data_IF_957673950309
#
_entry.id   IF_957673950309
#
_cell.length_a   1.000
_cell.length_b   1.000
_cell.length_c   1.000
_cell.angle_alpha   90.00
_cell.angle_beta   90.00
_cell.angle_gamma   90.00
#
_symmetry.space_group_name_H-M   'P 1'
#
loop_
_entity.id
_entity.type
_entity.pdbx_description
1 polymer ?
#
# COMPACT_ATOMS: atom_id res chain seq x y z
N UNK A 1 9.27 -4.50 -25.12
CA UNK A 1 8.37 -4.81 -24.26
C UNK A 1 7.72 -6.14 -25.24
N UNK A 2 7.09 -7.07 -24.84
CA UNK A 2 6.14 -7.76 -25.85
C UNK A 2 4.82 -7.25 -26.07
N UNK A 3 4.62 -7.19 -27.51
CA UNK A 3 3.27 -6.36 -27.74
C UNK A 3 2.32 -7.40 -27.49
N UNK A 4 2.31 -8.72 -27.82
CA UNK A 4 1.06 -9.44 -27.28
C UNK A 4 0.80 -9.26 -25.64
N UNK A 5 1.73 -9.14 -24.77
CA UNK A 5 1.62 -9.21 -22.99
C UNK A 5 1.54 -8.53 -23.17
N UNK A 6 1.62 -7.05 -23.61
CA UNK A 6 0.67 -5.48 -23.35
C UNK A 6 -0.47 -5.62 -23.83
N UNK A 7 -0.78 -6.29 -24.95
CA UNK A 7 -2.33 -6.45 -25.54
C UNK A 7 -3.47 -7.08 -24.21
N UNK A 8 -3.19 -8.09 -24.04
CA UNK A 8 -3.80 -9.46 -22.48
C UNK A 8 -3.43 -7.93 -21.54
N UNK A 9 -2.66 -7.49 -21.03
CA UNK A 9 -2.88 -6.49 -19.83
C UNK A 9 -3.58 -5.40 -20.45
N UNK A 10 -3.67 -4.96 -21.52
CA UNK A 10 -4.82 -3.96 -21.47
C UNK A 10 -6.09 -4.27 -21.76
N UNK A 11 -6.43 -5.84 -22.33
CA UNK A 11 -8.06 -6.11 -21.75
C UNK A 11 -8.49 -6.59 -20.55
N UNK A 12 -7.24 -6.73 -19.55
CA UNK A 12 -7.89 -6.66 -17.84
C UNK A 12 -7.73 -5.46 -17.70
N UNK A 13 -7.71 -4.18 -17.93
CA UNK A 13 -7.46 -3.10 -17.02
C UNK A 13 -8.89 -2.92 -16.78
N UNK A 14 -9.80 -2.25 -15.70
CA UNK A 14 -10.50 -1.75 -15.29
C UNK A 14 -10.85 0.01 -16.27
N UNK A 15 -12.01 0.05 -16.36
CA UNK A 15 -12.84 1.40 -16.91
C UNK A 15 -11.67 2.44 -16.68
N UNK A 16 -11.64 2.63 -15.36
CA UNK A 16 -10.55 3.86 -14.90
C UNK A 16 -9.32 3.80 -15.00
N UNK A 17 -8.98 2.67 -15.14
CA UNK A 17 -7.26 2.20 -15.76
C UNK A 17 -6.88 2.40 -17.56
N UNK A 18 -7.95 2.24 -18.06
CA UNK A 18 -8.31 2.39 -19.39
C UNK A 18 -8.14 3.72 -19.84
N UNK A 19 -8.93 4.94 -19.25
CA UNK A 19 -8.90 6.30 -18.95
C UNK A 19 -7.45 6.92 -18.75
N UNK A 20 -7.08 5.99 -18.09
CA UNK A 20 -5.51 6.77 -17.36
C UNK A 20 -4.55 6.57 -18.42
N UNK A 21 -4.72 5.51 -18.59
CA UNK A 21 -3.85 5.06 -19.43
C UNK A 21 -3.66 6.02 -21.11
N UNK A 22 -5.20 6.20 -21.67
CA UNK A 22 -5.50 6.60 -22.09
C UNK A 22 -5.20 8.31 -22.98
N UNK A 23 -5.35 8.79 -21.60
CA UNK A 23 -4.95 10.37 -20.78
C UNK A 23 -3.55 10.54 -21.24
N UNK A 24 -2.73 9.60 -21.03
CA UNK A 24 -1.07 9.22 -20.86
C UNK A 24 -0.96 8.98 -22.60
N UNK A 25 -1.20 8.37 -23.21
CA UNK A 25 -1.42 8.07 -24.74
C UNK A 25 -1.59 9.21 -25.55
N UNK A 26 -2.77 10.01 -25.04
CA UNK A 26 -3.10 11.43 -26.07
C UNK A 26 -1.84 12.26 -25.61
N UNK A 27 -1.48 12.73 -24.13
CA UNK A 27 -0.43 13.45 -23.51
C UNK A 27 0.81 13.02 -24.67
N UNK A 28 1.37 12.11 -24.43
CA UNK A 28 2.27 12.42 -25.79
C UNK A 28 2.34 12.25 -27.06
N UNK A 29 1.31 11.76 -27.71
CA UNK A 29 1.10 11.79 -29.00
C UNK A 29 1.10 12.85 -29.71
N UNK A 30 0.52 13.68 -29.14
CA UNK A 30 0.23 15.46 -28.98
C UNK A 30 -1.07 15.06 -29.96
N UNK A 31 -1.73 14.49 -30.05
CA UNK A 31 -3.18 14.16 -30.57
C UNK A 31 -4.46 14.92 -30.10
N UNK A 32 -4.37 16.82 -30.73
CA UNK A 32 -5.39 17.35 -30.30
C UNK A 32 -6.80 16.80 -30.71
N UNK A 33 -7.54 16.12 -29.99
CA UNK A 33 -8.94 15.94 -29.77
C UNK A 33 -8.92 14.55 -28.98
N UNK A 34 -9.44 14.88 -28.21
CA UNK A 34 -10.12 13.56 -26.96
C UNK A 34 -11.43 13.61 -26.79
N UNK A 35 -11.60 15.04 -26.73
CA UNK A 35 -13.08 15.40 -25.81
C UNK A 35 -14.93 15.07 -26.84
N UNK A 36 -14.00 14.44 -27.75
CA UNK A 36 -15.42 14.22 -28.31
C UNK A 36 -16.21 12.71 -28.63
N UNK A 37 -15.26 12.16 -28.39
CA UNK A 37 -15.58 10.56 -28.04
C UNK A 37 -15.20 9.65 -26.85
N UNK A 38 -15.68 8.76 -26.51
CA UNK A 38 -15.84 7.68 -25.91
C UNK A 38 -16.94 7.51 -24.61
N UNK A 39 -17.92 6.16 -24.72
CA UNK A 39 -19.01 5.92 -23.78
C UNK A 39 -18.84 4.98 -23.09
N UNK A 40 -18.15 4.09 -23.35
CA UNK A 40 -17.82 2.87 -22.66
C UNK A 40 -16.37 2.29 -22.53
N UNK A 41 -16.19 0.76 -21.16
CA UNK A 41 -15.19 0.41 -21.18
C UNK A 41 -14.53 -0.01 -22.55
N UNK A 42 -15.50 -0.55 -23.37
CA UNK A 42 -15.01 -1.31 -24.52
C UNK A 42 -14.73 -0.17 -25.76
N UNK A 43 -14.95 0.50 -25.81
CA UNK A 43 -14.40 1.71 -26.58
C UNK A 43 -12.74 1.87 -26.56
N UNK A 44 -12.40 2.44 -25.31
CA UNK A 44 -11.39 2.38 -24.72
C UNK A 44 -10.36 1.54 -24.78
N UNK A 45 -10.87 0.12 -24.68
CA UNK A 45 -9.92 -0.97 -24.64
C UNK A 45 -9.39 -1.16 -26.49
N UNK A 46 -10.73 -1.03 -27.23
CA UNK A 46 -10.59 -1.15 -28.96
C UNK A 46 -9.55 -0.48 -29.51
N UNK A 47 -9.57 1.11 -28.89
CA UNK A 47 -8.81 2.14 -29.14
C UNK A 47 -7.32 1.93 -29.20
N UNK A 48 -7.07 1.79 -27.73
CA UNK A 48 -5.58 1.77 -27.08
C UNK A 48 -5.11 0.29 -28.14
N UNK A 49 -6.12 -0.67 -28.23
CA UNK A 49 -5.70 -2.05 -28.81
C UNK A 49 -5.51 -1.54 -30.37
N UNK A 50 -5.82 -0.68 -31.09
CA UNK A 50 -5.42 -0.02 -32.08
C UNK A 50 -4.07 0.56 -32.18
N UNK A 51 -4.34 1.31 -31.67
CA UNK A 51 -2.88 2.08 -31.46
C UNK A 51 -2.04 1.67 -30.83
N UNK A 52 -2.11 0.16 -30.01
CA UNK A 52 -1.00 -0.31 -29.58
C UNK A 52 -0.37 -0.96 -31.59
N UNK A 53 -1.51 -1.89 -32.25
CA UNK A 53 -0.70 -1.78 -33.66
C UNK A 53 -0.41 -0.91 -34.43
N UNK A 54 -0.83 0.52 -34.40
CA UNK A 54 -0.38 1.94 -35.22
C UNK A 54 0.78 2.33 -34.73
N UNK A 55 0.57 2.43 -33.77
CA UNK A 55 1.53 3.29 -32.98
C UNK A 55 2.89 2.77 -31.45
N UNK A 56 2.84 1.65 -31.68
CA UNK A 56 3.49 0.95 -30.54
C UNK A 56 4.40 1.38 -29.49
N UNK A 57 5.56 2.10 -30.27
CA UNK A 57 6.36 2.85 -29.02
C UNK A 57 5.71 3.74 -28.15
N UNK A 58 4.76 4.34 -28.56
CA UNK A 58 4.38 5.87 -27.84
C UNK A 58 3.14 5.11 -26.84
N UNK A 59 2.30 3.67 -27.16
CA UNK A 59 1.53 3.61 -26.42
C UNK A 59 2.59 2.72 -25.15
N UNK A 60 3.87 2.40 -25.72
CA UNK A 60 4.58 1.16 -24.76
C UNK A 60 4.78 2.61 -23.87
N UNK A 61 5.17 3.41 -23.99
CA UNK A 61 5.95 4.73 -23.37
C UNK A 61 4.83 5.71 -22.47
N UNK A 62 3.07 5.40 -22.91
CA UNK A 62 2.40 5.94 -22.43
C UNK A 62 1.64 4.85 -21.06
N UNK A 63 2.14 3.49 -21.31
CA UNK A 63 1.82 2.63 -20.42
C UNK A 63 2.92 2.84 -19.38
N UNK A 64 4.38 2.61 -19.48
CA UNK A 64 5.64 3.25 -18.61
C UNK A 64 4.82 4.14 -17.54
N UNK A 65 4.53 5.64 -18.19
CA UNK A 65 4.02 6.75 -17.77
C UNK A 65 3.06 6.58 -16.66
N UNK A 66 1.83 5.53 -17.24
CA UNK A 66 0.77 5.33 -16.20
C UNK A 66 1.12 4.41 -15.51
N UNK A 67 2.19 3.53 -15.04
CA UNK A 67 2.53 2.49 -14.29
C UNK A 67 3.61 3.37 -13.42
N UNK A 68 4.18 4.58 -13.50
CA UNK A 68 4.55 5.19 -12.49
C UNK A 68 3.34 6.28 -11.96
N UNK A 69 2.59 6.63 -12.41
CA UNK A 69 1.46 7.24 -11.85
C UNK A 69 0.35 6.50 -11.03
N UNK A 70 0.23 5.29 -11.41
CA UNK A 70 -0.68 4.31 -11.11
C UNK A 70 -1.19 4.44 -9.30
N UNK A 71 -2.38 3.87 -9.17
CA UNK A 71 -2.38 3.26 -7.51
C UNK A 71 -1.95 1.78 -7.29
N UNK A 72 -0.95 1.96 -6.30
CA UNK A 72 -0.87 0.53 -6.24
C UNK A 72 -1.28 -0.03 -4.86
N UNK A 73 -1.64 -1.42 -4.80
CA UNK A 73 -2.75 -2.23 -3.51
C UNK A 73 -1.63 -2.63 -2.26
N UNK A 74 -0.11 -2.61 -2.15
CA UNK A 74 0.50 -2.66 -0.91
C UNK A 74 1.62 -2.28 -1.16
N UNK A 75 2.28 -1.65 -0.11
CA UNK A 75 3.77 -1.41 0.22
C UNK A 75 4.20 -1.61 1.15
N UNK A 76 5.68 -1.84 1.65
CA UNK A 76 6.85 -1.40 2.62
C UNK A 76 7.36 -0.16 2.38
N UNK A 77 8.02 0.43 3.85
CA UNK A 77 8.78 1.01 3.47
C UNK A 77 10.15 0.89 4.31
N UNK A 78 11.33 1.30 4.18
CA UNK A 78 12.39 1.37 4.85
C UNK A 78 13.16 2.30 4.77
N UNK A 79 13.61 2.40 5.48
CA UNK A 79 15.08 3.63 5.74
C UNK A 79 16.49 3.31 5.40
N UNK A 80 16.93 3.68 4.62
CA UNK A 80 18.40 4.11 3.87
C UNK A 80 19.28 5.05 4.07
N UNK A 81 20.19 4.83 4.26
CA UNK A 81 21.19 5.76 4.42
C UNK A 81 21.38 6.60 3.52
N UNK A 82 21.46 8.04 3.78
CA UNK A 82 20.94 8.76 1.89
C UNK A 82 22.79 9.11 2.07
N UNK A 83 24.14 8.75 2.30
CA UNK A 83 24.71 9.29 1.25
C UNK A 83 25.28 7.67 0.46
N UNK A 84 25.17 6.74 1.56
CA UNK A 84 24.80 5.28 0.59
C UNK A 84 24.16 4.82 -0.50
N UNK A 85 22.61 5.53 -0.55
CA UNK A 85 21.73 5.59 -1.26
C UNK A 85 22.42 6.12 -2.89
N UNK A 86 22.41 7.87 -2.27
CA UNK A 86 22.56 8.32 -3.17
C UNK A 86 23.76 7.99 -4.70
N UNK A 87 25.16 7.75 -4.00
CA UNK A 87 26.26 7.41 -4.85
C UNK A 87 26.07 6.17 -5.19
N UNK A 88 25.10 5.15 -4.73
CA UNK A 88 25.33 3.91 -5.36
C UNK A 88 23.54 4.02 -6.27
N UNK A 89 22.95 4.41 -5.99
CA UNK A 89 21.66 4.94 -6.88
C UNK A 89 22.04 4.84 -8.80
N UNK A 90 23.15 6.06 -8.52
CA UNK A 90 23.38 6.42 -9.84
C UNK A 90 24.46 5.31 -10.65
N UNK A 91 24.91 4.16 -9.72
CA UNK A 91 26.24 3.10 -10.46
C UNK A 91 24.87 1.98 -10.73
N UNK A 92 23.99 2.09 -9.84
CA UNK A 92 22.71 0.78 -9.62
C UNK A 92 22.07 1.56 -11.38
N UNK A 93 21.65 2.63 -11.57
CA UNK A 93 20.65 2.45 -12.64
C UNK A 93 21.48 2.95 -13.68
N UNK A 94 22.59 3.10 -14.08
CA UNK A 94 23.86 3.08 -15.04
C UNK A 94 23.90 1.83 -15.69
N UNK A 95 23.89 0.56 -14.67
CA UNK A 95 23.76 -0.46 -14.60
C UNK A 95 22.78 -1.27 -15.26
N UNK A 96 21.82 -0.87 -14.77
CA UNK A 96 20.55 -1.41 -15.09
C UNK A 96 19.97 -1.14 -16.93
N UNK A 97 20.36 0.53 -16.81
CA UNK A 97 19.68 1.08 -18.61
C UNK A 97 20.70 -0.22 -19.22
N UNK A 98 21.73 -0.10 -18.99
CA UNK A 98 22.60 -1.29 -20.15
C UNK A 98 22.03 -2.85 -19.80
N UNK A 99 21.71 -3.04 -18.81
CA UNK A 99 21.39 -4.59 -18.59
C UNK A 99 20.41 -5.25 -18.40
N UNK A 100 19.05 -4.26 -18.49
CA UNK A 100 17.26 -4.67 -18.22
C UNK A 100 16.80 -3.61 -18.47
N UNK A 101 17.34 -3.47 -19.98
CA UNK A 101 16.52 -2.38 -21.13
C UNK A 101 15.15 -2.93 -21.16
N UNK A 102 14.69 -2.27 -21.07
CA UNK A 102 12.59 -2.44 -21.45
C UNK A 102 11.98 -3.35 -20.41
N UNK A 103 12.16 -3.67 -19.36
CA UNK A 103 12.16 -4.05 -17.80
C UNK A 103 12.23 -3.55 -16.40
N UNK A 104 13.00 -2.69 -17.05
CA UNK A 104 13.64 -1.33 -15.53
C UNK A 104 13.54 -0.18 -16.54
N UNK A 105 12.69 0.50 -15.52
CA UNK A 105 12.68 2.19 -16.17
C UNK A 105 12.76 3.00 -14.67
N UNK A 106 13.38 4.43 -15.07
CA UNK A 106 13.68 5.63 -14.45
C UNK A 106 12.21 6.74 -14.66
N UNK A 107 12.15 7.09 -12.98
CA UNK A 107 11.74 8.95 -13.31
C UNK A 107 12.56 9.36 -12.73
N UNK A 108 13.01 10.42 -13.13
CA UNK A 108 13.86 11.37 -12.92
C UNK A 108 13.61 12.90 -12.38
N UNK A 109 12.29 12.78 -11.86
CA UNK A 109 12.32 14.21 -11.23
C UNK A 109 13.33 14.01 -10.02
N UNK A 110 13.42 15.30 -9.93
CA UNK A 110 14.78 15.39 -8.77
C UNK A 110 14.49 15.28 -7.15
N UNK A 111 13.25 15.27 -7.36
CA UNK A 111 12.72 14.73 -5.47
C UNK A 111 12.05 13.02 -5.63
N UNK A 112 11.60 12.95 -6.70
CA UNK A 112 11.07 11.81 -7.00
C UNK A 112 11.97 10.62 -7.34
N UNK A 113 12.91 10.15 -7.10
CA UNK A 113 14.01 9.18 -7.99
C UNK A 113 12.91 7.58 -7.70
N UNK A 114 12.68 7.13 -9.18
CA UNK A 114 11.83 6.00 -8.71
C UNK A 114 11.86 5.09 -9.20
N UNK A 115 12.21 3.98 -9.33
CA UNK A 115 12.50 2.81 -10.05
C UNK A 115 11.40 1.94 -10.23
N UNK A 116 10.53 1.69 -11.52
CA UNK A 116 9.72 0.85 -12.14
C UNK A 116 10.17 -0.47 -12.84
N UNK A 117 9.59 -1.27 -12.16
CA UNK A 117 10.51 -3.26 -12.49
C UNK A 117 8.87 -3.35 -13.04
N UNK A 118 9.10 -4.15 -14.77
CA UNK A 118 7.86 -4.45 -14.96
C UNK A 118 8.29 -5.97 -15.42
N UNK A 119 7.39 -6.94 -15.02
CA UNK A 119 7.55 -8.72 -15.08
C UNK A 119 6.94 -9.19 -15.91
N UNK A 120 7.11 -10.14 -16.68
CA UNK A 120 5.82 -10.82 -17.18
C UNK A 120 5.47 -11.93 -15.68
N UNK A 121 4.02 -11.74 -15.83
CA UNK A 121 3.37 -12.93 -14.96
C UNK A 121 2.58 -13.95 -15.72
N UNK A 122 2.30 -15.26 -15.24
CA UNK A 122 1.95 -16.21 -16.25
C UNK A 122 1.20 -16.72 -15.24
N UNK A 123 -0.74 -16.71 -15.66
CA UNK A 123 -1.37 -17.13 -15.14
C UNK A 123 -2.20 -18.08 -15.80
N UNK A 124 -3.47 -19.26 -15.16
CA UNK A 124 -4.03 -19.95 -15.63
C UNK A 124 -5.65 -19.48 -15.71
N UNK A 125 -6.15 -19.48 -16.81
CA UNK A 125 -7.71 -19.48 -17.00
C UNK A 125 -8.00 -20.67 -17.54
N UNK A 126 -9.49 -20.30 -17.34
CA UNK A 126 -10.65 -21.44 -17.73
C UNK A 126 -11.12 -20.24 -18.49
N UNK A 127 -11.50 -20.63 -20.07
CA UNK A 127 -12.35 -19.46 -21.14
C UNK A 127 -12.91 -21.16 -21.97
N UNK A 128 -14.09 -21.00 -21.81
CA UNK A 128 -15.57 -22.10 -22.43
C UNK A 128 -14.69 -23.33 -22.32
N UNK A 129 -14.32 -23.63 -21.20
CA UNK A 129 -14.00 -24.97 -20.97
C UNK A 129 -12.88 -25.31 -20.81
N UNK A 130 -11.94 -24.32 -21.32
CA UNK A 130 -10.71 -24.91 -21.80
C UNK A 130 -9.39 -24.10 -20.81
N UNK A 131 -8.79 -24.80 -20.17
CA UNK A 131 -7.18 -24.04 -19.84
C UNK A 131 -6.74 -23.35 -20.58
N UNK A 132 -6.39 -22.17 -20.03
CA UNK A 132 -5.73 -21.14 -21.42
C UNK A 132 -4.58 -20.40 -20.59
N UNK A 133 -3.30 -20.66 -20.74
CA UNK A 133 -2.13 -20.04 -20.34
C UNK A 133 -2.19 -18.43 -20.54
N UNK A 134 -2.30 -17.58 -19.46
CA UNK A 134 -2.88 -16.37 -19.56
C UNK A 134 -1.09 -15.37 -19.34
N UNK A 135 -0.55 -14.82 -20.25
CA UNK A 135 0.26 -13.64 -19.43
C UNK A 135 0.08 -12.24 -19.96
N UNK A 136 0.44 -11.35 -18.54
CA UNK A 136 -0.09 -10.37 -18.53
C UNK A 136 1.34 -9.66 -18.33
N UNK A 137 1.79 -8.41 -18.08
CA UNK A 137 2.69 -7.41 -16.90
C UNK A 137 2.02 -7.22 -16.41
N UNK A 138 3.15 -6.98 -15.13
CA UNK A 138 3.14 -6.57 -13.82
C UNK A 138 4.22 -5.33 -13.30
N UNK A 139 3.95 -4.54 -12.53
CA UNK A 139 4.64 -3.33 -12.43
C UNK A 139 4.69 -3.71 -10.17
N UNK A 140 6.25 -3.11 -10.61
CA UNK A 140 6.28 -3.18 -8.95
C UNK A 140 6.91 -1.75 -8.51
N UNK A 141 7.07 -0.41 -8.41
CA UNK A 141 7.45 0.94 -8.17
C UNK A 141 8.07 0.67 -6.71
N UNK A 142 9.10 1.21 -7.19
CA UNK A 142 10.17 1.54 -5.35
C UNK A 142 10.10 3.26 -5.43
N UNK A 143 10.08 3.63 -4.77
CA UNK A 143 9.99 5.35 -4.58
C UNK A 143 11.01 5.72 -3.82
N UNK A 144 11.66 6.69 -3.94
CA UNK A 144 12.72 7.25 -2.91
C UNK A 144 11.34 8.48 -2.36
N UNK A 145 11.75 8.99 -0.95
CA UNK A 145 11.05 9.78 -0.24
C UNK A 145 11.91 10.31 1.01
N UNK A 146 12.57 11.13 0.36
CA UNK A 146 13.42 12.26 2.18
C UNK A 146 12.22 13.23 2.70
N UNK A 147 12.55 12.69 4.21
CA UNK A 147 11.99 13.17 5.18
C UNK A 147 12.69 13.74 6.61
N UNK A 148 12.91 14.75 6.85
CA UNK A 148 13.80 14.90 7.96
C UNK A 148 15.01 14.78 7.66
N UNK A 149 15.39 14.89 6.65
CA UNK A 149 17.51 14.21 6.25
C UNK A 149 16.92 13.50 6.39
N UNK A 150 16.27 12.33 6.35
CA UNK A 150 16.48 11.05 5.86
C UNK A 150 15.67 10.28 4.76
N UNK A 151 16.15 9.22 4.15
CA UNK A 151 15.50 9.18 2.93
C UNK A 151 15.00 7.42 3.55
N UNK A 152 13.83 6.93 2.65
CA UNK A 152 13.43 5.92 2.95
C UNK A 152 12.86 5.30 1.17
N UNK A 153 12.54 4.40 1.35
CA UNK A 153 12.27 3.42 0.07
C UNK A 153 11.21 3.11 0.31
N UNK A 154 10.06 3.21 -0.31
CA UNK A 154 8.72 2.36 -0.56
C UNK A 154 8.53 1.57 -1.79
N UNK A 155 8.64 0.21 -1.40
CA UNK A 155 8.67 -0.85 -2.31
C UNK A 155 6.86 -1.08 -2.38
N UNK A 156 6.33 -0.47 -3.49
CA UNK A 156 4.78 -0.92 -3.80
C UNK A 156 4.45 -2.01 -4.94
N UNK A 157 3.24 -2.38 -4.84
CA UNK A 157 2.97 -3.80 -5.70
C UNK A 157 1.63 -3.51 -5.78
N UNK A 158 1.29 -3.49 -7.23
CA UNK A 158 -0.15 -3.43 -7.83
C UNK A 158 -0.78 -4.30 -7.75
N UNK A 159 -2.32 -4.78 -7.24
CA UNK A 159 -2.92 -5.90 -7.55
C UNK A 159 -3.24 -6.61 -8.36
N UNK A 160 -2.44 -7.87 -8.48
CA UNK A 160 -2.16 -8.87 -9.18
C UNK A 160 -3.44 -9.87 -9.13
N UNK A 161 -4.45 -10.47 -10.13
CA UNK A 161 -5.28 -10.94 -10.07
C UNK A 161 -5.16 -12.13 -9.83
N UNK A 162 -6.05 -13.10 -8.81
CA UNK A 162 -5.70 -14.34 -8.48
C UNK A 162 -4.96 -15.33 -9.22
N UNK A 163 -5.79 -15.43 -10.70
CA UNK A 163 -5.21 -16.41 -11.59
C UNK A 163 -3.96 -16.52 -11.54
N UNK A 164 -2.83 -15.47 -11.36
CA UNK A 164 -1.66 -14.85 -11.93
C UNK A 164 -0.74 -14.98 -10.68
N UNK A 165 -1.35 -15.54 -9.32
CA UNK A 165 -0.80 -15.84 -8.59
C UNK A 165 -0.33 -17.29 -7.63
N UNK A 166 0.71 -17.63 -7.26
CA UNK A 166 0.31 -19.13 -6.52
C UNK A 166 -0.31 -19.26 -5.07
N UNK A 167 -1.02 -18.56 -4.60
CA UNK A 167 -1.90 -18.44 -3.90
C UNK A 167 -2.74 -16.79 -3.87
N UNK A 168 -3.58 -17.03 -3.25
CA UNK A 168 -5.01 -16.16 -3.00
C UNK A 168 -4.14 -14.84 -1.88
N UNK A 169 -3.61 -15.57 -0.94
CA UNK A 169 -2.83 -14.56 0.22
C UNK A 169 -2.54 -13.60 0.16
N UNK A 170 -2.20 -12.53 1.02
CA UNK A 170 -1.24 -11.97 1.23
C UNK A 170 0.40 -12.19 1.22
N UNK A 171 0.65 -13.37 1.13
CA UNK A 171 2.08 -14.42 1.48
C UNK A 171 2.51 -13.58 -0.01
N UNK A 172 1.70 -14.21 -0.89
CA UNK A 172 2.24 -13.62 -2.54
C UNK A 172 3.09 -12.10 -2.56
N UNK A 173 2.27 -11.69 -1.81
CA UNK A 173 2.71 -9.22 -1.97
C UNK A 173 4.10 -9.73 -1.10
N UNK A 174 3.68 -10.31 0.38
CA UNK A 174 5.21 -10.35 1.10
C UNK A 174 6.64 -11.25 0.32
N UNK A 175 6.05 -11.78 -0.28
CA UNK A 175 7.40 -12.59 -0.88
C UNK A 175 7.99 -11.72 -2.23
N UNK A 176 6.99 -10.86 -2.64
CA UNK A 176 7.25 -9.93 -4.12
C UNK A 176 8.14 -8.70 -3.43
N UNK A 177 7.61 -8.59 -1.77
CA UNK A 177 8.30 -7.12 -1.57
C UNK A 177 10.04 -7.43 -1.13
N UNK A 178 9.46 -8.90 0.09
CA UNK A 178 11.17 -9.36 0.00
C UNK A 178 12.08 -9.51 -0.73
N UNK A 179 11.72 -10.12 -1.99
CA UNK A 179 12.31 -10.08 -3.10
C UNK A 179 13.01 -8.96 -3.71
N UNK A 180 12.27 -7.98 -4.07
CA UNK A 180 12.96 -6.80 -4.01
C UNK A 180 13.57 -6.13 -3.05
N UNK A 181 13.36 -6.00 -1.41
CA UNK A 181 14.21 -6.13 -0.74
C UNK A 181 15.75 -6.04 -0.46
N UNK A 182 15.68 -7.73 -0.81
CA UNK A 182 16.71 -8.33 -0.87
C UNK A 182 17.49 -7.38 -2.10
N UNK A 183 17.26 -8.25 -3.34
CA UNK A 183 17.74 -7.35 -4.11
C UNK A 183 18.44 -5.62 -4.28
N UNK A 184 17.39 -5.06 -3.85
CA UNK A 184 18.31 -3.48 -3.58
C UNK A 184 19.45 -3.97 -2.39
N UNK A 185 19.56 -4.36 -0.86
CA UNK A 185 20.48 -4.60 -0.63
C UNK A 185 21.39 -5.12 -0.86
N UNK A 186 21.31 -6.16 -2.03
CA UNK A 186 22.41 -6.64 -2.89
C UNK A 186 22.99 -5.48 -3.87
N UNK A 187 22.49 -4.90 -4.53
CA UNK A 187 23.04 -3.97 -5.50
C UNK A 187 23.43 -2.99 -4.95
N UNK A 188 22.74 -2.56 -3.63
CA UNK A 188 23.73 -0.59 -3.36
C UNK A 188 24.07 -1.49 -2.39
N UNK A 189 24.03 -2.47 -1.63
CA UNK A 189 25.56 -3.12 -1.13
C UNK A 189 25.63 -2.38 0.75
N UNK A 190 24.02 -2.33 0.70
CA UNK A 190 23.49 -1.78 2.32
C UNK A 190 22.28 -2.20 2.83
N UNK A 191 21.93 -2.04 3.95
CA UNK A 191 21.21 -2.85 4.76
C UNK A 191 19.84 -1.92 4.53
N UNK A 192 18.56 -2.56 4.49
CA UNK A 192 17.41 -1.72 4.11
C UNK A 192 16.75 -1.89 5.98
N UNK A 193 16.45 -1.03 6.52
CA UNK A 193 15.87 -0.73 7.90
C UNK A 193 14.37 -0.86 7.77
N UNK A 194 13.83 -1.57 8.07
CA UNK A 194 12.45 -2.42 8.30
C UNK A 194 11.58 -0.44 9.31
N UNK A 195 10.41 -0.13 8.76
CA UNK A 195 9.63 0.09 9.34
C UNK A 195 8.54 -0.53 10.00
N UNK A 196 8.55 -0.53 11.15
CA UNK A 196 7.21 -0.74 12.28
C UNK A 196 6.57 0.35 12.64
N UNK A 197 5.22 0.25 12.06
CA UNK A 197 4.37 1.34 12.40
C UNK A 197 3.59 1.07 13.46
N UNK A 198 3.66 0.09 14.39
CA UNK A 198 2.34 -0.70 15.28
C UNK A 198 2.72 0.60 16.62
N UNK A 199 3.82 1.07 16.80
CA UNK A 199 4.10 1.85 17.89
C UNK A 199 3.66 3.23 18.01
N UNK A 200 3.85 3.55 16.54
CA UNK A 200 3.19 4.53 15.73
C UNK A 200 1.70 4.96 15.78
N UNK A 201 1.66 4.47 15.43
CA UNK A 201 -0.42 3.81 15.43
C UNK A 201 -0.72 4.03 16.90
N UNK A 202 -0.11 3.50 17.87
CA UNK A 202 -0.47 3.72 19.48
C UNK A 202 -0.69 4.94 20.03
N UNK A 203 0.61 5.55 19.87
CA UNK A 203 0.95 6.83 19.69
C UNK A 203 -0.47 7.50 19.12
N UNK A 204 -0.29 7.62 18.02
CA UNK A 204 -1.61 8.09 17.03
C UNK A 204 -2.62 8.19 18.21
N UNK A 205 -3.52 6.83 18.28
CA UNK A 205 -4.44 6.50 19.09
C UNK A 205 -4.96 7.05 20.37
N UNK A 206 -3.60 7.76 21.47
CA UNK A 206 -3.62 8.17 22.21
C UNK A 206 -3.59 9.75 21.99
N UNK A 207 -3.26 10.49 20.85
CA UNK A 207 -3.64 11.65 20.70
C UNK A 207 -5.05 12.30 20.34
N UNK A 208 -5.70 13.20 21.55
CA UNK A 208 -6.94 13.42 21.32
C UNK A 208 -7.02 14.73 20.75
N UNK A 209 -6.12 15.24 20.49
CA UNK A 209 -5.67 16.22 19.07
C UNK A 209 -5.85 16.04 17.40
N UNK A 210 -5.94 14.47 17.62
CA UNK A 210 -5.58 13.87 16.00
C UNK A 210 -6.86 14.01 15.32
N UNK A 211 -7.10 14.42 14.47
CA UNK A 211 -8.31 15.03 13.54
C UNK A 211 -8.27 14.27 11.96
N UNK A 212 -7.06 14.33 11.66
CA UNK A 212 -6.88 13.54 10.68
C UNK A 212 -6.44 12.26 10.08
N UNK A 213 -6.01 11.65 11.04
CA UNK A 213 -5.43 10.31 11.08
C UNK A 213 -6.74 9.46 12.37
N UNK A 214 -7.88 9.15 11.48
CA UNK A 214 -8.76 7.93 12.30
C UNK A 214 -8.84 6.86 12.40
N UNK A 215 -8.45 5.83 13.00
CA UNK A 215 -8.55 4.54 13.26
C UNK A 215 -10.14 4.42 13.04
N UNK A 216 -10.22 3.82 11.70
CA UNK A 216 -12.04 3.38 11.25
C UNK A 216 -12.07 1.88 11.05
N UNK A 217 -10.82 0.92 11.49
CA UNK A 217 -11.10 -0.45 11.70
C UNK A 217 -9.69 -1.42 12.16
N UNK A 218 -10.07 -2.44 13.25
CA UNK A 218 -9.04 -2.75 13.86
C UNK A 218 -9.29 -4.63 14.18
N UNK A 219 -8.07 -4.73 13.87
CA UNK A 219 -8.51 -6.67 14.75
C UNK A 219 -7.94 -6.89 15.63
N UNK A 220 -8.49 -7.45 17.19
CA UNK A 220 -7.36 -7.74 18.00
C UNK A 220 -7.69 -9.44 18.45
N UNK A 221 -6.64 -10.14 18.71
CA UNK A 221 -6.47 -11.07 19.79
C UNK A 221 -6.47 -11.26 20.74
N UNK A 222 -7.55 -12.06 21.58
CA UNK A 222 -7.50 -12.48 22.74
C UNK A 222 -6.47 -13.37 23.53
N UNK A 223 -5.89 -13.40 24.74
CA UNK A 223 -4.95 -14.01 25.14
C UNK A 223 -6.28 -15.74 25.35
N UNK A 224 -7.02 -15.58 25.55
CA UNK A 224 -8.53 -16.82 25.03
C UNK A 224 -8.39 -17.25 23.88
N UNK A 225 -7.37 -16.73 23.53
CA UNK A 225 -7.46 -17.38 21.82
C UNK A 225 -8.99 -17.38 20.98
N UNK A 226 -9.87 -15.89 21.36
CA UNK A 226 -10.66 -15.45 20.95
C UNK A 226 -10.48 -13.86 20.15
N UNK A 227 -11.06 -14.04 18.27
CA UNK A 227 -10.69 -12.85 17.62
C UNK A 227 -11.60 -11.66 17.73
N UNK A 228 -11.19 -10.58 17.71
CA UNK A 228 -12.29 -9.62 17.41
C UNK A 228 -12.17 -8.33 16.14
N UNK A 229 -13.09 -8.35 15.83
CA UNK A 229 -12.79 -7.32 14.78
C UNK A 229 -14.45 -5.90 14.63
N UNK A 230 -13.12 -4.90 15.17
CA UNK A 230 -14.35 -3.37 15.07
C UNK A 230 -13.92 -3.26 14.08
N UNK A 231 -15.22 -2.33 12.91
CA UNK A 231 -15.46 -1.62 12.05
C UNK A 231 -16.29 -0.60 12.22
N UNK A 232 -15.90 0.88 11.86
CA UNK A 232 -16.79 1.27 12.24
C UNK A 232 -17.41 2.02 11.06
N UNK A 233 -18.42 2.41 9.97
CA UNK A 233 -19.34 2.54 9.29
C UNK A 233 -19.64 4.10 9.13
N UNK A 234 -19.06 4.83 10.71
CA UNK A 234 -19.16 6.35 10.62
C UNK A 234 -17.94 6.90 10.89
N UNK A 235 -17.28 7.86 10.62
CA UNK A 235 -16.26 8.73 11.12
C UNK A 235 -15.87 8.90 12.13
N UNK A 236 -16.31 7.96 12.96
CA UNK A 236 -15.83 7.85 14.84
C UNK A 236 -15.12 7.18 14.81
N UNK A 237 -13.79 7.94 15.99
CA UNK A 237 -12.77 6.89 16.33
C UNK A 237 -13.44 5.76 17.12
N UNK A 238 -12.73 4.38 16.35
CA UNK A 238 -12.74 3.26 16.87
C UNK A 238 -11.99 3.02 18.16
N UNK A 239 -12.28 3.83 18.99
CA UNK A 239 -11.71 3.51 20.39
C UNK A 239 -12.94 2.04 21.14
N UNK A 240 -12.65 1.16 21.10
CA UNK A 240 -13.66 0.10 21.39
C UNK A 240 -14.62 0.48 21.90
N UNK A 241 -16.08 1.38 21.54
CA UNK A 241 -16.98 1.71 22.22
C UNK A 241 -17.90 0.89 23.13
N UNK A 242 -17.72 -0.09 23.16
CA UNK A 242 -18.40 -1.34 23.97
C UNK A 242 -17.44 -1.18 25.09
N UNK A 243 -16.34 -1.04 25.62
CA UNK A 243 -15.23 -0.68 26.30
C UNK A 243 -15.33 0.17 27.25
N UNK A 244 -15.51 1.43 27.00
CA UNK A 244 -15.89 2.25 27.30
C UNK A 244 -17.17 2.52 27.45
N UNK A 245 -18.25 1.75 26.98
CA UNK A 245 -19.19 1.98 27.22
C UNK A 245 -19.59 0.97 28.67
N UNK A 246 -19.20 -0.07 28.67
CA UNK A 246 -18.53 -0.69 29.87
C UNK A 246 -18.25 -0.46 31.52
N UNK A 247 -16.68 0.43 30.93
CA UNK A 247 -16.37 1.12 32.03
C UNK A 247 -17.44 2.37 32.31
N UNK A 248 -18.10 3.11 31.57
CA UNK A 248 -19.44 3.90 32.29
C UNK A 248 -20.22 2.99 32.57
N UNK A 249 -21.05 2.29 32.01
CA UNK A 249 -21.79 1.31 32.47
C UNK A 249 -21.12 0.90 34.30
N UNK A 250 -20.30 0.82 34.86
CA UNK A 250 -19.41 0.12 35.82
C UNK A 250 -18.86 1.69 36.65
N UNK A 251 -18.85 2.00 36.31
CA UNK A 251 -18.87 3.76 37.01
C UNK A 251 -20.14 4.68 37.65
N UNK A 252 -21.04 4.22 36.27
CA UNK A 252 -22.47 4.97 36.80
C UNK A 252 -23.51 4.11 37.76
N UNK A 253 -23.16 2.65 37.77
CA UNK A 253 -23.35 1.90 38.18
C UNK A 253 -23.00 1.18 39.67
N UNK A 254 -21.62 2.08 40.39
CA UNK A 254 -20.40 1.44 40.92
C UNK A 254 -21.43 1.19 42.64
N UNK A 255 -21.91 1.93 42.60
CA UNK A 255 -23.37 1.33 44.54
C UNK A 255 -23.33 -0.08 44.05
N UNK A 256 -24.27 -0.39 43.21
CA UNK A 256 -24.87 -1.69 42.55
C UNK A 256 -23.64 -3.17 42.68
N UNK A 257 -22.51 -2.73 42.23
CA UNK A 257 -21.24 -3.11 41.67
C UNK A 257 -20.32 -3.41 43.38
N UNK A 258 -20.47 -2.52 44.36
CA UNK A 258 -19.71 -2.42 45.51
C UNK A 258 -20.31 -3.54 46.45
N UNK A 259 -21.38 -4.24 46.32
CA UNK A 259 -22.03 -5.58 46.53
C UNK A 259 -21.83 -6.48 46.08
N UNK A 260 -20.49 -6.35 45.16
CA UNK A 260 -20.32 -7.72 44.17
C UNK A 260 -18.96 -7.67 43.88
N UNK A 261 -17.86 -7.60 45.33
CA UNK A 261 -16.10 -7.13 44.93
C UNK A 261 -15.78 -8.35 43.64
N UNK A 262 -16.49 -9.27 43.39
CA UNK A 262 -15.28 -10.40 43.08
C UNK A 262 -16.29 -10.21 41.17
N UNK A 263 -17.17 -9.84 40.98
CA UNK A 263 -17.62 -9.70 39.89
C UNK A 263 -17.30 -8.29 39.38
N UNK A 264 -17.35 -7.59 40.00
CA UNK A 264 -16.39 -6.17 39.54
C UNK A 264 -15.18 -6.16 39.39
N UNK A 265 -14.14 -7.25 39.85
CA UNK A 265 -12.84 -7.07 39.46
C UNK A 265 -12.96 -8.12 38.33
N UNK A 266 -13.88 -9.45 37.99
CA UNK A 266 -13.65 -10.09 36.98
C UNK A 266 -13.50 -9.20 35.90
N UNK A 267 -14.72 -7.87 35.76
CA UNK A 267 -14.84 -7.31 34.77
C UNK A 267 -13.57 -6.32 34.18
N UNK A 268 -13.10 -5.91 35.76
CA UNK A 268 -11.73 -4.87 35.13
C UNK A 268 -10.87 -5.64 34.75
N UNK A 269 -10.77 -7.37 35.35
CA UNK A 269 -9.35 -7.82 34.71
C UNK A 269 -9.76 -8.22 33.29
N UNK A 270 -10.55 -8.28 32.94
CA UNK A 270 -10.85 -8.66 31.69
C UNK A 270 -11.00 -7.27 30.36
N UNK A 271 -11.44 -6.27 30.95
CA UNK A 271 -11.02 -4.94 30.61
C UNK A 271 -9.63 -4.55 30.53
N UNK A 272 -8.67 -4.37 30.97
CA UNK A 272 -7.72 -4.33 31.14
C UNK A 272 -6.79 -5.63 30.51
N UNK A 273 -6.84 -6.84 30.43
CA UNK A 273 -6.44 -8.06 29.42
C UNK A 273 -6.95 -7.15 27.79
N UNK A 274 -7.68 -6.83 27.87
CA UNK A 274 -8.17 -6.31 26.07
C UNK A 274 -7.90 -4.72 25.81
N UNK A 275 -7.10 -4.15 27.13
CA UNK A 275 -6.73 -3.01 26.90
C UNK A 275 -5.21 -3.18 26.55
N UNK A 276 -4.84 -3.69 27.89
CA UNK A 276 -3.19 -4.06 27.69
C UNK A 276 -2.62 -5.24 27.05
N UNK A 277 -3.13 -6.39 27.26
CA UNK A 277 -2.55 -7.60 26.94
C UNK A 277 -3.17 -8.02 25.37
N UNK A 278 -4.05 -7.62 24.36
CA UNK A 278 -4.44 -7.66 23.30
C UNK A 278 -3.25 -7.48 21.81
N UNK A 279 -3.31 -8.77 21.53
CA UNK A 279 -2.29 -7.92 20.31
C UNK A 279 -3.21 -7.97 19.18
N UNK A 280 -2.58 -6.56 18.26
CA UNK A 280 -3.03 -6.07 16.84
C UNK A 280 -2.80 -6.24 16.12
N UNK A 281 -3.16 -7.41 15.43
CA UNK A 281 -2.83 -7.99 14.03
C UNK A 281 -2.92 -6.96 12.71
N UNK A 282 -3.69 -6.28 12.65
CA UNK A 282 -3.60 -4.97 11.86
C UNK A 282 -4.74 -4.16 12.60
N UNK A 283 -4.47 -2.71 12.02
CA UNK A 283 -5.30 -1.27 11.57
C UNK A 283 -5.35 -1.13 10.50
N UNK A 284 -6.70 -0.46 10.46
CA UNK A 284 -6.84 0.27 9.44
C UNK A 284 -6.69 2.33 9.36
N UNK A 285 -6.24 2.81 9.37
CA UNK A 285 -6.47 4.32 9.54
C UNK A 285 -7.07 4.85 8.26
N UNK A 286 -7.87 5.90 8.48
CA UNK A 286 -8.81 7.12 7.48
C UNK A 286 -7.49 7.89 7.54
N UNK A 287 -6.88 8.56 6.56
CA UNK A 287 -6.21 9.52 6.14
C UNK A 287 -7.34 10.90 5.58
N UNK A 288 -7.39 11.96 6.41
CA UNK A 288 -8.27 12.96 6.17
C UNK A 288 -9.43 12.55 5.46
N UNK A 289 -10.43 11.29 5.79
CA UNK A 289 -11.64 10.40 5.90
C UNK A 289 -11.99 10.39 4.27
N UNK A 290 -10.68 10.32 3.47
CA UNK A 290 -10.98 10.17 2.19
C UNK A 290 -10.19 8.87 1.87
N UNK A 291 -8.83 8.81 2.19
CA UNK A 291 -7.85 7.47 1.94
C UNK A 291 -8.57 6.68 2.68
N UNK A 292 -8.52 5.33 3.17
CA UNK A 292 -8.44 4.06 4.32
C UNK A 292 -7.09 2.92 3.90
N UNK A 293 -6.11 3.20 4.74
CA UNK A 293 -4.86 2.06 4.24
C UNK A 293 -4.96 0.90 5.77
N UNK A 294 -5.21 -0.10 5.24
CA UNK A 294 -4.55 -0.81 6.37
C UNK A 294 -3.37 -1.20 6.84
N UNK A 295 -2.55 -1.05 8.19
CA UNK A 295 -1.37 -1.30 8.51
C UNK A 295 -1.46 -2.85 9.16
N UNK A 296 -0.92 -4.15 8.08
CA UNK A 296 -0.63 -5.37 8.42
C UNK A 296 0.58 -5.16 9.47
N UNK A 297 0.73 -5.45 10.93
CA UNK A 297 1.95 -5.76 11.68
C UNK A 297 2.64 -7.35 11.69
N UNK A 298 3.56 -7.82 12.44
CA UNK A 298 4.75 -8.39 12.54
C UNK A 298 3.41 -9.53 12.95
N UNK A 299 2.64 -9.41 14.04
CA UNK A 299 1.92 -10.75 14.19
C UNK A 299 1.30 -11.21 13.27
N UNK A 300 0.58 -10.60 11.86
CA UNK A 300 -0.11 -11.32 11.18
C UNK A 300 0.54 -11.71 9.45
N UNK A 301 2.06 -10.74 9.69
CA UNK A 301 3.10 -11.19 8.55
C UNK A 301 3.84 -11.85 8.92
N UNK A 302 4.07 -12.05 10.12
CA UNK A 302 5.91 -12.66 10.56
C UNK A 302 7.16 -11.81 9.16
N UNK A 303 6.80 -10.63 9.32
CA UNK A 303 7.79 -9.59 9.34
C UNK A 303 8.26 -8.67 10.00
N UNK A 304 9.52 -7.82 9.84
CA UNK A 304 10.27 -6.89 9.99
C UNK A 304 9.47 -5.57 10.34
N UNK A 305 8.57 -5.25 9.19
CA UNK A 305 8.53 -4.33 8.60
C UNK A 305 6.75 -4.74 8.56
N UNK A 306 6.06 -3.37 9.06
CA UNK A 306 4.70 -3.41 8.18
C UNK A 306 3.86 -3.34 7.18
N UNK A 307 3.38 -3.92 6.99
CA UNK A 307 2.49 -4.13 5.19
C UNK A 307 1.67 -3.01 5.29
N UNK A 308 1.32 -2.13 4.27
CA UNK A 308 0.40 -1.54 4.00
C UNK A 308 -0.26 -1.83 3.04
N UNK A 309 -1.61 -1.77 2.91
CA UNK A 309 -2.58 -2.38 1.86
C UNK A 309 -3.56 -1.27 2.05
N UNK A 310 -3.54 -0.29 0.87
CA UNK A 310 -4.76 0.02 0.59
C UNK A 310 -5.73 -0.05 0.23
N UNK A 311 -7.08 0.56 0.57
CA UNK A 311 -8.11 -0.05 -0.25
C UNK A 311 -7.92 1.32 -0.94
N UNK A 312 -8.99 0.31 -2.11
CA UNK A 312 -8.95 0.81 -3.79
C UNK A 312 -10.63 1.33 -3.87
N UNK A 313 -11.00 2.49 -2.50
CA UNK A 313 -11.75 3.04 -3.17
C UNK A 313 -11.29 4.31 -4.23
N UNK A 314 -12.84 4.83 -4.93
CA UNK A 314 -12.45 5.88 -5.83
C UNK A 314 -11.86 7.32 -5.93
N UNK A 315 -11.39 7.69 -4.42
CA UNK A 315 -10.81 8.57 -4.43
C UNK A 315 -9.41 8.28 -4.34
N UNK A 316 -8.67 7.31 -4.39
CA UNK A 316 -7.01 7.16 -4.13
C UNK A 316 -6.90 6.36 -5.63
N UNK A 317 -7.81 5.71 -6.50
CA UNK A 317 -7.70 5.30 -7.40
C UNK A 317 -7.55 6.10 -8.66
N UNK A 318 -8.24 7.56 -7.98
CA UNK A 318 -8.16 8.74 -9.18
C UNK A 318 -6.61 9.60 -8.55
N UNK A 319 -6.51 9.97 -8.00
CA UNK A 319 -5.88 10.18 -7.19
C UNK A 319 -4.15 9.88 -7.46
N UNK A 320 -3.91 8.48 -7.17
CA UNK A 320 -3.06 7.44 -8.08
C UNK A 320 -1.83 7.64 -6.60
N UNK A 321 -0.63 7.56 -7.45
CA UNK A 321 0.55 7.58 -6.61
C UNK A 321 0.35 8.65 -5.65
N UNK A 322 -0.07 9.95 -6.24
CA UNK A 322 0.14 11.10 -5.40
C UNK A 322 -0.07 11.24 -3.81
N UNK A 323 -1.54 10.80 -4.04
CA UNK A 323 -1.91 10.03 -2.78
C UNK A 323 -1.23 9.16 -1.49
N UNK A 324 -0.59 8.35 -2.62
CA UNK A 324 0.01 7.05 -1.87
C UNK A 324 0.91 7.78 -1.29
N UNK A 325 1.97 8.78 -2.06
CA UNK A 325 3.01 9.47 -1.19
C UNK A 325 2.90 10.79 0.04
N UNK A 326 1.53 11.16 -0.04
CA UNK A 326 0.63 12.27 0.57
C UNK A 326 0.65 11.46 2.38
N UNK A 327 -0.28 9.75 1.69
CA UNK A 327 -0.11 8.47 2.90
C UNK A 327 1.11 8.50 3.73
N UNK A 328 2.46 8.09 2.95
CA UNK A 328 3.63 7.88 3.02
C UNK A 328 4.66 8.63 4.10
N UNK A 329 4.15 10.00 3.11
CA UNK A 329 4.69 11.24 4.40
C UNK A 329 4.29 11.24 5.45
N UNK A 330 2.82 11.39 5.59
CA UNK A 330 1.76 11.73 6.89
C UNK A 330 2.49 10.71 8.32
N UNK A 331 2.49 9.29 7.55
CA UNK A 331 2.73 8.43 8.70
C UNK A 331 4.35 8.69 8.57
N UNK A 332 5.04 8.62 7.88
CA UNK A 332 6.83 8.88 8.27
C UNK A 332 6.93 10.11 9.27
N UNK A 333 6.22 11.15 8.91
CA UNK A 333 5.81 12.44 10.16
C UNK A 333 5.73 11.89 11.51
N UNK A 334 4.91 11.32 11.40
CA UNK A 334 4.53 10.81 13.04
C UNK A 334 5.40 9.60 13.95
N UNK A 335 5.82 8.78 12.69
CA UNK A 335 7.12 8.17 12.98
C UNK A 335 8.11 8.44 13.37
N UNK A 336 8.44 9.46 12.53
CA UNK A 336 9.88 10.24 13.15
C UNK A 336 9.81 11.24 14.25
N UNK A 337 8.48 11.52 14.56
CA UNK A 337 8.40 12.52 15.92
C UNK A 337 8.28 11.46 17.26
N UNK A 338 7.66 10.59 16.82
CA UNK A 338 7.40 9.52 18.05
C UNK A 338 8.68 8.45 18.50
N UNK A 339 9.69 8.59 17.01
CA UNK A 339 10.53 7.60 17.73
C UNK A 339 12.03 8.93 17.95
N UNK A 340 12.20 10.26 17.47
CA UNK A 340 12.72 11.17 18.43
C UNK A 340 12.23 11.23 19.80
N UNK A 341 11.01 11.05 20.22
CA UNK A 341 10.73 11.06 21.77
C UNK A 341 11.20 9.90 22.46
N UNK A 342 11.22 8.85 21.99
CA UNK A 342 11.64 7.45 22.51
C UNK A 342 13.76 8.18 23.09
N UNK A 343 14.57 8.20 22.08
CA UNK A 343 15.26 8.79 22.07
C UNK A 343 15.90 9.60 23.00
N UNK A 344 15.18 10.66 23.69
CA UNK A 344 15.55 11.69 24.32
C UNK A 344 14.66 11.35 25.62
N UNK A 345 14.15 10.16 25.89
CA UNK A 345 13.62 9.72 27.29
C UNK A 345 14.37 8.33 27.99
N UNK A 346 15.73 8.75 27.77
CA UNK A 346 17.04 7.83 28.33
C UNK A 346 17.90 8.43 28.66
#
# INVERSE_FOLDING_TARGET
MDKNILKTTIKEMNKDELVQLLNKYVEISNQVKFQDILKSKTDYENLLIKNLEEDTKILENAYIKFMFNRFYKYSAIFEVDQDVFSERFKQLKDKLEETQKGTVFFDEEIENQSILMLEEQTGIKLIDERIDNSKRLSGTLISKITLDKKDYLCISTENIPPQYRENASTSFYIKKIDGIRKWLESELLTNLLALDFEYTIQCIRKDAEETDLIVSAQSMNINGGAKATLDSTSSQVLILPILDEIKNLLEDNSELFKESQEGYKILNDYIDELEKESELPWVTLSFNKKTQVKFLFEVSTRKDYTLLNYYSGDYIKRQGREEMKNVTKTILSRYNTFSNLFSRGV
#
